data_IF_420244106447
#
_entry.id   IF_420244106447
#
_cell.length_a   1.000
_cell.length_b   1.000
_cell.length_c   1.000
_cell.angle_alpha   90.00
_cell.angle_beta   90.00
_cell.angle_gamma   90.00
#
_symmetry.space_group_name_H-M   'P 1'
#
loop_
_entity.id
_entity.type
_entity.pdbx_description
1 polymer ?
#
# COMPACT_ATOMS: atom_id res chain seq x y z
N UNK A 1 -25.28 33.13 -26.33
CA UNK A 1 -26.75 32.78 -26.74
C UNK A 1 -27.88 33.19 -25.62
N UNK A 2 -29.05 33.45 -26.23
CA UNK A 2 -30.01 33.18 -25.53
C UNK A 2 -30.22 31.40 -25.19
N UNK A 3 -30.70 31.60 -23.39
CA UNK A 3 -30.89 30.12 -23.37
C UNK A 3 -31.59 29.97 -21.62
N UNK A 4 -32.04 28.93 -21.61
CA UNK A 4 -32.62 28.64 -20.46
C UNK A 4 -31.08 28.31 -19.42
N UNK A 5 -31.09 29.22 -18.43
CA UNK A 5 -30.22 28.86 -17.17
C UNK A 5 -30.47 28.88 -16.21
N UNK A 6 -29.76 28.58 -14.79
CA UNK A 6 -30.09 28.70 -13.53
C UNK A 6 -29.96 30.11 -13.14
N UNK A 7 -30.62 31.06 -12.03
CA UNK A 7 -30.39 31.88 -10.99
C UNK A 7 -30.80 31.59 -10.02
N UNK A 8 -29.37 32.48 -8.92
CA UNK A 8 -29.82 32.47 -7.49
C UNK A 8 -29.99 33.59 -6.75
N UNK A 9 -31.14 33.79 -5.99
CA UNK A 9 -31.23 34.30 -5.25
C UNK A 9 -30.85 34.54 -4.00
N UNK A 10 -29.77 35.53 -3.87
CA UNK A 10 -28.46 36.04 -2.28
C UNK A 10 -29.31 35.97 -1.29
N UNK A 11 -30.43 36.68 -1.27
CA UNK A 11 -31.13 37.24 -0.20
C UNK A 11 -31.99 35.74 0.43
N UNK A 12 -32.28 35.11 -0.39
CA UNK A 12 -33.16 33.54 0.24
C UNK A 12 -32.21 32.22 0.02
N UNK A 13 -31.12 32.46 -0.33
CA UNK A 13 -30.19 31.27 0.19
C UNK A 13 -29.45 31.33 1.24
N UNK A 14 -29.64 30.29 1.90
CA UNK A 14 -29.05 30.35 3.59
C UNK A 14 -27.76 29.55 3.56
N UNK A 15 -27.19 29.70 2.58
CA UNK A 15 -26.08 28.62 2.40
C UNK A 15 -25.14 27.40 2.82
N UNK A 16 -26.24 26.44 2.52
CA UNK A 16 -26.40 25.29 3.20
C UNK A 16 -25.05 24.07 2.20
N UNK A 17 -25.30 24.62 0.70
CA UNK A 17 -24.35 24.15 0.09
C UNK A 17 -24.74 22.71 -0.52
N UNK A 18 -25.83 22.52 -0.22
CA UNK A 18 -26.80 21.49 -0.92
C UNK A 18 -26.86 21.13 -2.89
N UNK A 19 -27.43 22.70 -2.78
CA UNK A 19 -27.09 22.94 -4.56
C UNK A 19 -25.64 22.36 -5.50
N UNK A 20 -24.53 22.93 -4.46
CA UNK A 20 -23.43 22.82 -4.87
C UNK A 20 -23.24 21.26 -5.24
N UNK A 21 -23.35 20.44 -3.98
CA UNK A 21 -23.48 18.92 -3.72
C UNK A 21 -24.00 18.29 -5.16
N UNK A 22 -25.55 18.79 -5.33
CA UNK A 22 -26.58 18.24 -6.29
C UNK A 22 -26.14 18.62 -7.73
N UNK A 23 -25.43 19.63 -8.09
CA UNK A 23 -24.44 20.21 -9.42
C UNK A 23 -23.77 18.96 -10.05
N UNK A 24 -23.77 17.95 -10.92
CA UNK A 24 -23.10 17.02 -11.34
C UNK A 24 -22.25 17.72 -12.11
N UNK A 25 -21.96 19.09 -12.92
CA UNK A 25 -21.20 19.39 -13.14
C UNK A 25 -19.87 20.55 -12.35
N UNK A 26 -20.27 20.52 -11.78
CA UNK A 26 -19.55 21.66 -10.52
C UNK A 26 -19.73 23.05 -11.08
N UNK A 27 -21.05 23.78 -12.03
CA UNK A 27 -21.26 24.68 -12.26
C UNK A 27 -21.49 25.86 -11.05
N UNK A 28 -21.65 25.24 -9.82
CA UNK A 28 -22.29 25.92 -8.48
C UNK A 28 -21.01 25.97 -7.47
N UNK A 29 -20.62 26.92 -6.84
CA UNK A 29 -19.85 26.75 -5.51
C UNK A 29 -20.15 28.09 -4.61
N UNK A 30 -19.64 27.79 -3.47
CA UNK A 30 -20.00 28.08 -2.10
C UNK A 30 -19.02 29.31 -2.13
N UNK A 31 -19.23 30.54 -2.23
CA UNK A 31 -18.54 31.61 -2.05
C UNK A 31 -19.11 32.89 -1.31
N UNK A 32 -18.05 32.83 0.02
CA UNK A 32 -18.69 33.93 0.97
C UNK A 32 -19.92 33.35 2.00
N UNK A 33 -20.19 32.14 1.64
CA UNK A 33 -21.23 31.64 2.53
C UNK A 33 -22.50 31.55 1.91
N UNK A 34 -22.49 31.91 0.46
CA UNK A 34 -23.75 31.89 -0.37
C UNK A 34 -23.38 31.20 -2.29
N UNK A 35 -24.66 30.47 -2.07
CA UNK A 35 -24.40 30.02 -3.56
C UNK A 35 -24.39 30.77 -4.55
N UNK A 36 -23.24 30.35 -5.61
CA UNK A 36 -22.95 30.95 -6.92
C UNK A 36 -22.77 30.44 -8.04
N UNK A 37 -23.37 30.79 -9.31
CA UNK A 37 -23.12 30.07 -10.52
C UNK A 37 -21.90 30.43 -10.62
N UNK A 38 -20.20 30.04 -10.69
CA UNK A 38 -19.30 30.14 -10.81
C UNK A 38 -18.97 29.98 -12.47
N UNK A 39 -19.52 28.82 -12.78
CA UNK A 39 -19.19 28.86 -15.09
C UNK A 39 -21.00 28.39 -15.33
N UNK A 40 -20.86 29.60 -16.26
CA UNK A 40 -22.21 29.57 -16.98
C UNK A 40 -22.16 28.32 -17.90
N UNK A 41 -21.05 28.31 -18.47
CA UNK A 41 -20.23 27.14 -19.10
C UNK A 41 -20.42 25.96 -18.68
N UNK A 42 -20.49 25.29 -17.56
CA UNK A 42 -20.89 24.24 -17.13
C UNK A 42 -22.40 24.11 -16.58
N UNK A 43 -22.96 25.16 -17.03
CA UNK A 43 -24.54 24.77 -16.18
C UNK A 43 -25.04 24.33 -17.69
N UNK A 44 -25.69 23.18 -17.29
CA UNK A 44 -26.19 22.32 -18.83
C UNK A 44 -27.93 22.94 -18.80
N UNK A 45 -28.57 23.44 -17.84
CA UNK A 45 -29.83 24.08 -18.08
C UNK A 45 -30.86 23.29 -17.57
N UNK A 46 -30.44 21.86 -16.87
CA UNK A 46 -31.26 20.90 -16.41
C UNK A 46 -32.17 20.95 -14.88
N UNK A 47 -31.20 21.42 -14.08
CA UNK A 47 -31.60 21.65 -12.73
C UNK A 47 -32.50 21.06 -11.46
N UNK A 48 -30.92 19.96 -11.67
CA UNK A 48 -31.02 19.28 -10.54
C UNK A 48 -30.50 19.89 -9.21
N UNK A 49 -30.01 20.86 -9.04
CA UNK A 49 -29.80 21.79 -8.06
C UNK A 49 -31.32 22.12 -7.53
N UNK A 50 -32.54 22.68 -8.23
CA UNK A 50 -33.69 23.11 -7.56
C UNK A 50 -34.53 22.22 -6.51
N UNK A 51 -34.64 21.25 -7.39
CA UNK A 51 -35.06 20.30 -5.93
C UNK A 51 -34.28 19.90 -4.71
N UNK A 52 -32.97 20.10 -4.21
CA UNK A 52 -32.35 19.95 -3.69
C UNK A 52 -32.36 21.54 -2.71
N UNK A 53 -32.39 22.55 -3.22
CA UNK A 53 -32.59 23.57 -2.57
C UNK A 53 -33.73 23.95 -1.54
N UNK A 54 -33.60 23.91 -0.54
CA UNK A 54 -34.70 24.03 0.68
C UNK A 54 -35.16 25.28 1.19
N UNK A 55 -34.69 25.96 0.87
CA UNK A 55 -35.54 27.51 0.54
C UNK A 55 -35.93 28.02 -0.93
N UNK A 56 -35.96 26.94 -1.60
CA UNK A 56 -36.78 27.69 -3.24
C UNK A 56 -35.37 28.82 -3.69
N UNK A 57 -34.62 29.36 -3.38
CA UNK A 57 -33.78 30.92 -3.36
C UNK A 57 -33.26 30.33 -5.02
N UNK A 58 -33.13 29.25 -5.65
CA UNK A 58 -33.11 28.53 -7.17
C UNK A 58 -33.92 28.55 -8.33
N UNK A 59 -34.07 29.59 -8.87
CA UNK A 59 -35.09 29.50 -10.50
C UNK A 59 -34.39 29.45 -11.63
N UNK A 60 -35.32 28.87 -13.06
CA UNK A 60 -35.09 29.32 -14.16
C UNK A 60 -35.20 30.81 -14.59
N UNK A 61 -34.06 31.10 -15.55
CA UNK A 61 -34.37 32.09 -16.10
C UNK A 61 -34.13 32.32 -17.95
N UNK A 62 -34.71 32.50 -18.78
CA UNK A 62 -33.96 33.22 -20.15
C UNK A 62 -33.18 34.14 -20.03
N UNK A 63 -31.60 34.14 -20.44
CA UNK A 63 -31.04 35.25 -20.55
C UNK A 63 -29.87 34.59 -21.66
N UNK A 64 -29.16 36.08 -22.08
CA UNK A 64 -27.79 35.55 -22.36
C UNK A 64 -26.58 34.97 -21.98
N UNK A 65 -25.93 33.75 -21.61
CA UNK A 65 -25.07 33.43 -21.41
C UNK A 65 -24.04 32.45 -22.30
N UNK A 66 -23.15 31.89 -21.87
CA UNK A 66 -22.13 31.14 -22.20
C UNK A 66 -22.58 30.04 -22.61
N UNK A 67 -22.49 29.24 -23.73
CA UNK A 67 -22.66 27.73 -23.90
C UNK A 67 -22.29 26.72 -23.46
N UNK A 68 -23.65 25.89 -23.30
CA UNK A 68 -22.38 24.47 -21.99
C UNK A 68 -22.07 23.61 -23.13
N UNK A 69 -20.77 23.87 -22.50
CA UNK A 69 -19.34 23.55 -22.71
C UNK A 69 -19.34 22.15 -21.97
N UNK A 70 -19.06 20.93 -23.07
CA UNK A 70 -19.29 19.77 -22.31
C UNK A 70 -17.72 19.22 -21.86
N UNK A 71 -16.40 19.73 -22.76
CA UNK A 71 -15.25 19.04 -23.20
C UNK A 71 -14.71 19.72 -21.66
N UNK A 72 -15.09 21.19 -21.58
CA UNK A 72 -14.26 21.81 -20.84
C UNK A 72 -14.87 21.18 -18.71
N UNK A 73 -16.24 20.71 -18.70
CA UNK A 73 -16.84 20.34 -17.39
C UNK A 73 -16.17 18.38 -17.71
N UNK A 74 -15.59 18.03 -18.21
CA UNK A 74 -15.33 16.98 -18.56
C UNK A 74 -13.82 17.14 -18.14
N UNK A 75 -13.30 17.93 -18.02
CA UNK A 75 -11.54 18.31 -17.57
C UNK A 75 -11.67 18.55 -16.34
N UNK A 76 -13.06 19.39 -16.04
CA UNK A 76 -12.60 19.62 -14.56
C UNK A 76 -12.89 18.57 -13.50
N UNK A 77 -14.12 17.81 -14.37
CA UNK A 77 -14.43 16.66 -13.34
C UNK A 77 -13.11 15.49 -13.51
N UNK A 78 -12.78 15.80 -14.22
CA UNK A 78 -11.18 15.02 -14.21
C UNK A 78 -10.04 15.54 -13.09
N UNK A 79 -9.96 16.77 -12.72
CA UNK A 79 -9.15 17.23 -11.74
C UNK A 79 -9.88 17.25 -10.70
N UNK A 80 -11.40 17.05 -10.24
CA UNK A 80 -11.35 16.93 -8.92
C UNK A 80 -10.89 15.32 -8.52
N UNK A 81 -10.93 14.47 -9.44
CA UNK A 81 -11.08 13.28 -9.09
C UNK A 81 -9.58 12.90 -8.37
N UNK A 82 -8.04 14.11 -8.36
CA UNK A 82 -7.25 13.41 -7.93
C UNK A 82 -7.60 13.32 -6.46
N UNK A 83 -7.31 11.93 -5.82
CA UNK A 83 -7.53 11.90 -4.28
C UNK A 83 -6.79 13.05 -3.36
N UNK A 84 -7.27 13.52 -2.53
CA UNK A 84 -6.97 13.97 -1.54
C UNK A 84 -6.03 13.73 -0.24
N UNK A 85 -4.69 13.50 -0.01
CA UNK A 85 -3.72 13.04 1.10
C UNK A 85 -4.55 12.71 2.21
N UNK A 86 -4.99 11.04 2.44
CA UNK A 86 -5.48 11.02 3.76
C UNK A 86 -4.59 10.93 5.00
N UNK A 87 -5.00 11.80 5.54
CA UNK A 87 -3.82 12.21 6.75
C UNK A 87 -3.64 11.31 8.22
N UNK A 88 -3.88 9.91 7.53
CA UNK A 88 -4.24 9.28 8.87
C UNK A 88 -4.06 7.52 8.07
N UNK A 89 -3.24 7.20 7.38
CA UNK A 89 -2.72 5.89 7.36
C UNK A 89 -1.56 5.64 8.03
N UNK A 90 -1.53 4.03 8.41
CA UNK A 90 -0.56 3.30 8.52
C UNK A 90 0.46 3.54 7.61
N UNK A 91 2.00 3.87 8.07
CA UNK A 91 3.00 3.98 6.64
C UNK A 91 3.00 2.55 6.02
N UNK A 92 2.62 1.30 6.44
CA UNK A 92 2.95 0.10 6.11
C UNK A 92 1.33 -0.20 5.07
N UNK A 93 0.31 0.33 5.03
CA UNK A 93 -0.84 0.58 3.90
C UNK A 93 -0.76 1.41 2.85
N UNK A 94 0.40 2.45 3.10
CA UNK A 94 0.65 3.83 1.66
C UNK A 94 1.01 2.61 0.49
N UNK A 95 0.12 2.94 -0.86
CA UNK A 95 0.87 2.48 -1.99
C UNK A 95 1.87 3.54 -2.52
N UNK A 96 2.56 2.70 -2.70
CA UNK A 96 3.74 3.80 -3.48
C UNK A 96 4.04 2.66 -4.42
N UNK A 97 4.51 3.68 -5.92
CA UNK A 97 5.15 3.29 -7.14
C UNK A 97 6.85 3.59 -6.67
N UNK A 98 7.42 2.17 -6.85
CA UNK A 98 9.30 2.79 -6.69
C UNK A 98 9.53 2.88 -8.08
N UNK A 99 10.14 3.88 -8.88
CA UNK A 99 10.64 3.92 -9.74
C UNK A 99 11.91 4.12 -9.89
N UNK A 100 12.84 2.88 -10.43
CA UNK A 100 14.36 2.21 -10.43
C UNK A 100 14.58 3.45 -11.64
N UNK A 101 15.52 4.52 -11.65
CA UNK A 101 16.59 4.54 -12.87
C UNK A 101 16.97 2.95 -13.31
N UNK A 102 16.84 2.98 -14.37
CA UNK A 102 17.36 1.49 -15.27
C UNK A 102 19.32 1.44 -15.09
N UNK A 103 19.81 0.87 -14.51
CA UNK A 103 21.50 0.70 -15.15
C UNK A 103 21.55 0.50 -16.55
N UNK A 104 22.14 0.62 -16.95
CA UNK A 104 22.89 0.30 -18.75
C UNK A 104 23.11 -1.58 -18.73
N UNK A 105 22.21 -1.94 -19.33
CA UNK A 105 21.82 -3.14 -19.58
C UNK A 105 22.66 -4.22 -20.03
N UNK A 106 23.88 -4.89 -19.39
CA UNK A 106 24.72 -6.14 -19.91
C UNK A 106 23.53 -7.34 -19.81
N UNK A 107 23.74 -8.30 -20.85
CA UNK A 107 23.31 -9.45 -21.39
C UNK A 107 22.73 -10.40 -19.85
N UNK A 108 21.55 -10.53 -19.63
CA UNK A 108 21.23 -11.47 -18.39
C UNK A 108 21.78 -12.48 -18.66
N UNK A 109 22.37 -12.93 -17.86
CA UNK A 109 23.56 -14.52 -17.62
C UNK A 109 22.25 -15.07 -16.47
N UNK A 110 22.14 -16.31 -17.08
CA UNK A 110 20.95 -17.19 -16.14
C UNK A 110 21.48 -17.46 -15.04
N UNK A 111 20.66 -17.55 -13.99
CA UNK A 111 20.86 -16.92 -12.58
C UNK A 111 20.56 -18.59 -12.27
N UNK A 112 21.22 -19.39 -11.63
CA UNK A 112 20.51 -20.61 -11.37
C UNK A 112 20.53 -20.67 -9.80
N UNK A 113 18.86 -21.21 -9.56
CA UNK A 113 18.34 -21.06 -7.92
C UNK A 113 19.88 -22.06 -6.99
N UNK A 114 19.95 -21.40 -5.88
CA UNK A 114 19.99 -21.62 -4.67
C UNK A 114 19.56 -22.47 -3.53
N UNK A 115 17.82 -22.67 -3.89
CA UNK A 115 17.40 -23.54 -3.11
C UNK A 115 18.09 -24.68 -2.97
N UNK A 116 18.19 -25.31 -1.62
CA UNK A 116 18.99 -26.71 -1.05
C UNK A 116 17.64 -27.43 -1.12
N UNK A 117 16.48 -27.27 -0.76
CA UNK A 117 15.31 -28.21 0.14
C UNK A 117 13.77 -27.65 -0.07
N UNK A 118 13.35 -28.29 0.31
CA UNK A 118 11.70 -28.26 0.10
C UNK A 118 10.52 -28.98 0.49
N UNK A 119 9.34 -28.80 2.25
CA UNK A 119 8.81 -27.01 1.80
C UNK A 119 9.94 -26.11 2.40
N UNK A 120 9.84 -24.57 1.68
CA UNK A 120 10.01 -23.73 2.17
C UNK A 120 9.47 -23.01 3.67
N UNK A 121 7.98 -23.48 3.65
CA UNK A 121 7.27 -22.65 4.59
C UNK A 121 7.30 -23.37 6.10
N UNK A 122 7.41 -21.74 6.80
CA UNK A 122 7.97 -22.77 8.30
C UNK A 122 6.84 -23.36 8.69
N UNK A 123 5.23 -23.83 8.82
CA UNK A 123 3.70 -24.22 8.48
C UNK A 123 4.16 -25.38 7.91
N UNK A 124 5.15 -26.20 6.82
CA UNK A 124 4.86 -27.16 6.06
C UNK A 124 6.10 -27.79 6.37
N UNK A 125 7.54 -27.27 6.72
CA UNK A 125 8.89 -27.96 6.93
C UNK A 125 8.68 -29.32 7.93
N UNK A 126 8.85 -30.12 8.01
CA UNK A 126 9.43 -31.27 8.65
C UNK A 126 10.05 -31.26 10.20
N UNK A 127 9.73 -31.13 11.25
CA UNK A 127 10.72 -30.63 12.45
C UNK A 127 12.39 -31.39 12.07
N UNK A 128 12.07 -32.93 11.85
CA UNK A 128 13.14 -33.73 11.79
C UNK A 128 13.30 -34.04 10.30
N UNK A 129 13.27 -33.41 9.86
CA UNK A 129 13.90 -33.63 7.87
C UNK A 129 15.65 -33.28 7.92
N UNK A 130 15.93 -34.66 7.03
CA UNK A 130 17.29 -34.96 7.45
C UNK A 130 18.02 -33.32 6.97
N UNK A 131 17.56 -32.89 6.19
CA UNK A 131 18.52 -31.32 5.64
C UNK A 131 18.59 -30.14 6.89
N UNK A 132 18.22 -30.79 7.99
CA UNK A 132 18.89 -29.66 9.22
C UNK A 132 19.88 -30.31 9.98
N UNK A 133 20.41 -31.35 9.89
CA UNK A 133 21.48 -32.10 10.46
C UNK A 133 22.93 -30.93 9.83
N UNK A 134 23.87 -30.10 10.22
CA UNK A 134 24.89 -29.45 10.02
C UNK A 134 24.23 -28.29 9.39
N UNK A 135 23.24 -27.77 9.48
CA UNK A 135 22.38 -26.83 8.83
C UNK A 135 23.34 -25.56 9.10
N UNK A 136 23.26 -24.90 7.65
CA UNK A 136 23.18 -22.89 8.33
C UNK A 136 21.88 -22.75 7.76
N UNK A 137 20.81 -22.20 8.97
CA UNK A 137 19.21 -22.12 8.96
C UNK A 137 19.18 -20.53 8.65
N UNK A 138 18.44 -20.14 7.82
CA UNK A 138 17.75 -19.22 7.18
C UNK A 138 16.24 -18.74 7.66
N UNK A 139 16.16 -17.67 8.44
CA UNK A 139 14.43 -17.45 7.95
C UNK A 139 14.36 -16.57 8.11
N UNK A 140 13.16 -15.70 7.07
CA UNK A 140 13.09 -14.95 6.24
C UNK A 140 11.73 -14.60 6.08
N UNK A 141 11.71 -13.25 6.21
CA UNK A 141 9.89 -13.02 6.08
C UNK A 141 9.49 -13.10 4.59
N UNK A 142 8.25 -13.38 3.98
CA UNK A 142 7.92 -13.57 2.84
C UNK A 142 8.48 -12.73 1.57
N UNK A 143 8.09 -11.17 1.80
CA UNK A 143 8.35 -10.04 0.88
C UNK A 143 9.98 -10.13 0.82
N UNK A 144 11.04 -10.65 1.39
CA UNK A 144 12.20 -10.18 1.46
C UNK A 144 12.79 -10.84 -0.13
N UNK A 145 12.75 -12.13 -0.36
CA UNK A 145 13.29 -12.21 -1.70
C UNK A 145 12.29 -11.56 -2.77
N UNK A 146 11.21 -10.82 -2.55
CA UNK A 146 10.47 -10.03 -3.43
C UNK A 146 11.09 -8.85 -3.38
N UNK A 147 11.62 -8.07 -2.33
CA UNK A 147 12.10 -6.78 -2.59
C UNK A 147 13.40 -6.92 -2.97
N UNK A 148 14.19 -7.89 -2.26
CA UNK A 148 16.18 -7.84 -2.92
C UNK A 148 16.19 -8.89 -3.63
N UNK A 149 16.80 -8.05 -5.28
CA UNK A 149 16.98 -9.07 -6.22
C UNK A 149 18.18 -9.83 -6.12
N UNK A 150 19.25 -10.04 -5.15
CA UNK A 150 20.19 -10.74 -5.40
C UNK A 150 20.03 -11.90 -4.18
N UNK A 151 18.56 -11.90 -3.78
CA UNK A 151 18.29 -12.85 -2.48
C UNK A 151 18.67 -14.34 -2.41
N UNK A 152 18.65 -15.05 -3.85
CA UNK A 152 19.54 -16.55 -3.70
C UNK A 152 20.83 -16.43 -3.33
N UNK A 153 21.28 -15.85 -4.19
CA UNK A 153 22.98 -15.41 -4.03
C UNK A 153 23.82 -15.03 -2.67
N UNK A 154 22.87 -14.18 -1.86
CA UNK A 154 23.67 -13.53 -0.76
C UNK A 154 22.86 -13.89 0.57
N UNK A 155 21.91 -15.12 0.68
CA UNK A 155 21.16 -15.42 1.58
C UNK A 155 20.58 -16.55 1.22
N UNK A 156 19.91 -17.33 0.72
CA UNK A 156 20.00 -18.95 0.23
C UNK A 156 21.34 -19.96 0.20
N UNK A 157 22.17 -19.23 -0.89
CA UNK A 157 23.47 -20.22 -1.14
C UNK A 157 23.71 -20.41 0.21
N UNK A 158 24.18 -22.03 -0.35
CA UNK A 158 24.43 -22.68 1.11
C UNK A 158 23.69 -22.86 2.57
N UNK A 159 22.45 -22.40 2.59
CA UNK A 159 21.75 -22.61 3.63
C UNK A 159 20.07 -23.17 3.60
N UNK A 160 19.35 -23.79 4.40
CA UNK A 160 18.66 -24.34 4.66
C UNK A 160 17.15 -22.99 4.92
N UNK A 161 16.64 -23.03 3.99
CA UNK A 161 15.62 -22.05 4.00
C UNK A 161 14.22 -21.97 4.37
N UNK A 162 13.71 -21.33 5.95
CA UNK A 162 12.54 -20.97 5.82
C UNK A 162 11.69 -19.80 5.97
N UNK A 163 10.74 -19.63 5.24
CA UNK A 163 9.99 -18.11 5.25
C UNK A 163 8.40 -18.55 6.11
N UNK A 164 7.92 -17.28 6.18
CA UNK A 164 6.52 -16.99 6.71
C UNK A 164 6.45 -15.49 6.68
N UNK A 165 4.93 -15.17 6.98
CA UNK A 165 4.42 -13.80 7.26
C UNK A 165 3.40 -13.96 8.65
N UNK A 166 4.40 -13.63 9.69
CA UNK A 166 3.08 -13.81 11.06
C UNK A 166 2.17 -12.74 11.12
N UNK A 167 1.89 -11.71 10.08
CA UNK A 167 0.45 -11.28 9.61
C UNK A 167 -0.32 -11.67 8.96
N UNK A 168 0.50 -12.79 8.09
CA UNK A 168 -0.68 -13.64 7.25
C UNK A 168 -1.06 -14.97 7.68
N UNK A 169 0.35 -15.46 8.60
CA UNK A 169 0.05 -16.91 9.53
C UNK A 169 -0.59 -16.56 10.52
N UNK A 170 -1.88 -17.39 10.63
CA UNK A 170 -2.55 -17.81 11.74
C UNK A 170 -1.50 -17.96 12.98
N UNK A 171 -1.08 -17.35 14.17
CA UNK A 171 -0.48 -18.05 14.75
C UNK A 171 1.37 -17.82 15.01
N UNK A 172 2.00 -18.00 16.17
CA UNK A 172 3.40 -17.54 16.33
C UNK A 172 4.36 -19.10 15.79
N UNK A 173 5.63 -18.72 15.21
CA UNK A 173 6.05 -19.83 15.16
C UNK A 173 7.33 -20.00 16.10
N UNK A 174 7.38 -19.20 16.86
CA UNK A 174 7.97 -19.77 18.05
C UNK A 174 8.17 -21.45 18.49
N UNK A 175 7.19 -21.98 18.94
CA UNK A 175 7.20 -23.37 19.13
C UNK A 175 7.99 -24.21 17.92
N UNK A 176 7.42 -24.20 16.81
CA UNK A 176 7.80 -24.90 15.69
C UNK A 176 9.27 -24.51 15.36
N UNK A 177 9.69 -23.24 15.51
CA UNK A 177 11.19 -22.84 15.40
C UNK A 177 12.03 -23.46 16.29
N UNK A 178 11.70 -23.69 17.70
CA UNK A 178 11.76 -24.36 18.60
C UNK A 178 12.49 -25.25 18.80
N UNK A 179 11.61 -26.45 18.24
CA UNK A 179 11.46 -27.66 18.13
C UNK A 179 12.36 -28.25 16.93
N UNK A 180 12.49 -27.35 16.28
CA UNK A 180 13.60 -27.20 14.83
C UNK A 180 14.63 -27.10 14.92
N UNK A 181 15.52 -25.87 15.72
CA UNK A 181 16.39 -25.83 16.75
C UNK A 181 17.25 -27.04 17.52
N UNK A 182 15.88 -27.53 18.29
CA UNK A 182 16.23 -28.45 19.46
C UNK A 182 16.36 -29.44 18.83
N UNK A 183 15.76 -30.20 18.08
CA UNK A 183 16.24 -31.54 17.62
C UNK A 183 16.93 -31.62 16.56
N UNK A 184 17.88 -30.66 15.95
CA UNK A 184 18.65 -30.71 14.99
C UNK A 184 19.90 -30.07 15.00
N UNK A 185 21.08 -30.78 14.67
CA UNK A 185 22.54 -30.23 14.60
C UNK A 185 22.41 -28.66 13.75
N UNK A 186 22.00 -27.57 14.39
CA UNK A 186 22.19 -26.57 13.56
C UNK A 186 23.50 -25.58 13.71
N UNK A 187 24.04 -25.18 12.74
CA UNK A 187 25.09 -24.32 13.05
C UNK A 187 25.38 -23.16 13.13
N UNK A 188 24.40 -22.38 12.38
CA UNK A 188 24.14 -20.64 12.70
C UNK A 188 22.32 -20.44 12.36
N UNK A 189 22.27 -19.34 12.87
CA UNK A 189 21.27 -18.72 12.53
C UNK A 189 20.94 -17.41 11.69
N UNK A 190 20.40 -17.27 10.52
CA UNK A 190 20.46 -16.00 9.64
C UNK A 190 18.52 -15.63 9.96
N UNK A 191 18.46 -14.61 10.10
CA UNK A 191 17.57 -13.62 10.10
C UNK A 191 17.09 -12.87 8.82
N UNK A 192 16.26 -12.97 8.37
CA UNK A 192 15.61 -12.14 7.53
C UNK A 192 14.87 -11.15 7.03
N UNK A 193 14.49 -9.80 7.34
CA UNK A 193 13.46 -9.05 7.50
C UNK A 193 13.12 -8.14 7.22
N UNK A 194 11.87 -7.34 6.65
CA UNK A 194 11.53 -5.91 6.34
C UNK A 194 11.64 -5.38 7.52
N UNK A 195 12.04 -4.06 6.79
CA UNK A 195 12.03 -2.60 7.96
C UNK A 195 10.77 -2.70 8.39
N UNK A 196 9.66 -2.85 7.82
CA UNK A 196 8.19 -2.78 8.41
C UNK A 196 7.80 -3.45 9.80
N UNK A 197 6.95 -2.84 10.50
CA UNK A 197 6.53 -3.25 11.46
C UNK A 197 6.20 -5.03 11.69
N UNK A 198 5.05 -5.37 11.05
CA UNK A 198 4.70 -6.89 10.83
C UNK A 198 6.16 -7.42 10.86
N UNK A 199 7.11 -7.42 10.42
CA UNK A 199 8.53 -7.99 9.96
C UNK A 199 9.03 -8.46 11.78
N UNK A 200 8.71 -7.71 12.40
CA UNK A 200 9.22 -7.72 14.07
C UNK A 200 8.53 -8.63 14.75
N UNK A 201 7.86 -9.92 14.04
CA UNK A 201 7.01 -10.76 14.84
C UNK A 201 8.24 -12.27 14.27
N UNK A 202 8.86 -12.48 12.96
CA UNK A 202 9.62 -13.40 12.66
C UNK A 202 10.71 -13.42 13.06
N UNK A 203 11.45 -12.06 13.62
CA UNK A 203 12.66 -11.84 14.93
C UNK A 203 12.29 -12.09 16.14
N UNK A 204 11.50 -12.27 16.32
CA UNK A 204 11.36 -12.28 18.00
C UNK A 204 10.82 -14.09 17.97
N UNK A 205 9.98 -14.27 17.17
CA UNK A 205 9.65 -15.25 17.00
C UNK A 205 11.36 -16.62 16.73
N UNK A 206 12.15 -16.12 16.26
CA UNK A 206 13.24 -17.11 16.01
C UNK A 206 14.16 -16.55 17.14
N UNK A 207 14.21 -15.68 17.85
CA UNK A 207 15.15 -14.85 18.44
C UNK A 207 14.59 -15.81 19.91
N UNK A 208 13.52 -15.57 20.11
CA UNK A 208 12.85 -16.63 21.77
C UNK A 208 13.03 -18.20 21.29
N UNK A 209 12.64 -18.78 19.96
CA UNK A 209 12.70 -19.94 19.55
C UNK A 209 14.77 -20.44 20.03
N UNK A 210 15.50 -19.09 19.23
CA UNK A 210 17.30 -20.12 19.96
C UNK A 210 17.27 -19.80 21.14
N UNK A 211 16.67 -19.33 22.11
CA UNK A 211 17.11 -18.89 23.67
C UNK A 211 16.07 -20.19 24.25
N UNK A 212 14.84 -20.28 23.74
CA UNK A 212 14.30 -21.96 24.63
C UNK A 212 15.10 -23.18 23.89
N UNK A 213 15.81 -23.14 22.68
CA UNK A 213 16.41 -24.43 22.31
C UNK A 213 17.48 -24.64 23.15
N UNK A 214 18.11 -23.45 23.75
CA UNK A 214 19.22 -23.40 24.61
C UNK A 214 20.33 -23.98 23.99
N UNK A 215 20.72 -23.67 22.43
CA UNK A 215 21.92 -23.64 21.57
C UNK A 215 22.13 -22.55 22.03
N UNK A 216 24.02 -22.53 21.53
CA UNK A 216 24.48 -21.64 21.75
C UNK A 216 25.40 -21.35 20.44
N UNK A 217 24.81 -20.60 19.67
CA UNK A 217 24.87 -20.31 18.01
C UNK A 217 25.06 -19.07 17.52
N UNK A 218 25.83 -18.77 16.35
CA UNK A 218 25.95 -17.87 16.07
C UNK A 218 25.10 -17.15 15.19
N UNK A 219 24.89 -16.54 15.63
CA UNK A 219 23.20 -15.56 14.84
C UNK A 219 23.54 -14.17 14.53
N UNK A 220 22.13 -13.96 13.29
CA UNK A 220 22.22 -12.38 12.90
C UNK A 220 21.11 -11.84 12.40
N UNK A 221 20.61 -10.72 12.56
CA UNK A 221 19.83 -10.13 12.07
C UNK A 221 19.66 -9.22 10.60
N UNK A 222 18.94 -9.42 9.52
CA UNK A 222 19.55 -8.87 8.69
C UNK A 222 18.48 -8.05 8.13
N UNK A 223 18.00 -6.57 8.10
CA UNK A 223 17.23 -5.82 7.90
C UNK A 223 17.15 -5.29 6.61
N UNK A 224 15.88 -5.39 5.67
CA UNK A 224 15.50 -4.89 4.24
C UNK A 224 14.51 -3.55 4.51
N UNK A 225 15.05 -2.63 3.20
CA UNK A 225 13.93 -1.45 3.51
C UNK A 225 13.11 -1.65 2.45
N UNK A 226 12.17 -1.22 2.44
CA UNK A 226 11.13 -1.97 1.47
C UNK A 226 11.24 -1.38 -0.14
N UNK A 227 12.25 -0.92 -0.75
CA UNK A 227 12.98 -0.33 -1.78
C UNK A 227 14.24 -1.66 -2.00
N UNK A 228 14.56 -2.73 -1.09
CA UNK A 228 15.33 -3.85 -1.13
C UNK A 228 16.46 -3.42 -1.31
N UNK A 229 16.96 -2.43 -0.50
CA UNK A 229 18.67 -1.95 0.29
C UNK A 229 18.59 -3.06 1.65
N UNK A 230 19.49 -3.22 2.13
CA UNK A 230 20.15 -3.81 3.16
C UNK A 230 20.71 -2.64 4.26
N UNK A 231 19.93 -2.53 5.38
CA UNK A 231 19.76 -1.29 6.60
C UNK A 231 20.92 -2.13 7.52
N UNK A 232 22.03 -0.89 7.24
CA UNK A 232 23.33 -1.47 8.67
C UNK A 232 22.35 -1.42 9.65
N UNK A 233 22.81 -2.17 10.55
CA UNK A 233 22.50 -2.05 11.92
C UNK A 233 23.30 -0.73 12.59
N UNK A 234 22.57 -0.15 13.69
CA UNK A 234 22.99 0.83 14.44
C UNK A 234 23.17 0.69 15.59
#
# INVERSE_FOLDING_TARGET
MIRKIIHIDQEKCNGCGACATACHEGAIAMVEGKATLLREDYCDGLGDCLPACPTGAITFVEREAAAYDEAAVKEHLMERQQPAPLACGCPGTHSRELRRQEPPQAAPAAVPSQLGQWPVQIKLAPVNAPYFQGAHLLIAADCTAYAYGNFHQDFIRGKITLIGCPKLDEGDYTEKLTAILSQNDIKSLTVVRMEVPCCGGIQRAAVTALQNSGKFLPWRVVTLSTDGRVLEDL
#
